data_IF_596849408139
#
_entry.id   IF_596849408139
#
_cell.length_a   1.000
_cell.length_b   1.000
_cell.length_c   1.000
_cell.angle_alpha   90.00
_cell.angle_beta   90.00
_cell.angle_gamma   90.00
#
_symmetry.space_group_name_H-M   'P 1'
#
loop_
_entity.id
_entity.type
_entity.pdbx_description
1 polymer ?
#
# COMPACT_ATOMS: atom_id res chain seq x y z
N UNK A 1 8.01 21.46 1.18
CA UNK A 1 9.09 20.07 1.73
C UNK A 1 9.01 19.36 0.33
N UNK A 2 9.69 18.41 -0.55
CA UNK A 2 9.39 17.55 -1.26
C UNK A 2 8.83 16.25 -0.86
N UNK A 3 7.57 15.60 -0.99
CA UNK A 3 6.92 14.55 -1.15
C UNK A 3 7.63 13.41 -1.66
N UNK A 4 7.85 12.43 -0.90
CA UNK A 4 8.14 11.46 -1.21
C UNK A 4 7.22 9.88 -1.13
N UNK A 5 7.12 9.07 -1.85
CA UNK A 5 6.21 7.63 -1.21
C UNK A 5 7.17 6.68 -1.74
N UNK A 6 7.64 5.75 -1.04
CA UNK A 6 7.66 4.42 -1.31
C UNK A 6 7.46 3.07 -1.69
N UNK A 7 7.16 3.37 -2.84
CA UNK A 7 6.38 1.43 -3.21
C UNK A 7 7.26 0.40 -2.84
N UNK A 8 6.36 0.02 -2.27
CA UNK A 8 7.06 -1.79 -1.39
C UNK A 8 5.87 -3.16 -2.73
N UNK A 9 6.66 -3.97 -3.50
CA UNK A 9 5.94 -5.09 -4.14
C UNK A 9 5.31 -6.29 -3.47
N UNK A 10 4.30 -6.40 -3.29
CA UNK A 10 3.67 -7.19 -3.09
C UNK A 10 3.78 -8.67 -4.33
N UNK A 11 3.64 -9.79 -4.10
CA UNK A 11 3.83 -10.55 -4.68
C UNK A 11 2.14 -11.51 -4.79
N UNK A 12 1.13 -11.03 -3.65
CA UNK A 12 -0.28 -11.76 -3.96
C UNK A 12 -0.98 -10.70 -3.58
N UNK A 13 -2.66 -10.10 -3.66
CA UNK A 13 -3.64 -9.04 -3.35
C UNK A 13 -3.50 -9.40 -2.22
N UNK A 14 -3.91 -10.74 -1.67
CA UNK A 14 -3.57 -10.76 -0.01
C UNK A 14 -2.20 -10.17 1.04
N UNK A 15 -1.41 -10.28 0.25
CA UNK A 15 -0.24 -9.82 0.69
C UNK A 15 -0.62 -8.09 0.93
N UNK A 16 -0.61 -7.49 0.08
CA UNK A 16 -1.50 -6.24 -0.29
C UNK A 16 -2.35 -6.11 0.75
N UNK A 17 -3.71 -6.54 1.17
CA UNK A 17 -4.58 -6.51 2.12
C UNK A 17 -3.81 -6.50 3.75
N UNK A 18 -2.63 -7.45 3.44
CA UNK A 18 -1.80 -7.44 4.91
C UNK A 18 -0.79 -6.26 5.46
N UNK A 19 -0.40 -5.50 4.25
CA UNK A 19 0.02 -4.74 4.55
C UNK A 19 -0.68 -3.38 4.99
N UNK A 20 -2.01 -3.47 4.45
CA UNK A 20 -3.03 -2.19 5.23
C UNK A 20 -3.06 -2.74 6.52
N UNK A 21 -3.58 -3.98 7.23
CA UNK A 21 -3.92 -4.30 8.49
C UNK A 21 -2.57 -4.28 9.33
N UNK A 22 -1.14 -4.76 9.28
CA UNK A 22 0.09 -4.50 9.47
C UNK A 22 0.52 -2.99 10.28
N UNK A 23 -0.48 -1.86 8.97
CA UNK A 23 -0.09 -0.52 9.09
C UNK A 23 -0.75 0.11 10.61
N UNK A 24 -1.81 -0.38 10.41
CA UNK A 24 -3.21 0.15 11.43
C UNK A 24 -2.54 -0.30 12.74
N UNK A 25 -2.53 -1.60 12.74
CA UNK A 25 -1.85 -2.16 13.68
C UNK A 25 -0.62 -1.82 14.75
N UNK A 26 0.08 -1.19 13.83
CA UNK A 26 1.57 -0.76 14.16
C UNK A 26 1.50 1.17 14.49
N UNK A 27 -0.18 1.20 14.54
CA UNK A 27 -0.21 2.75 14.82
C UNK A 27 -0.14 3.51 13.13
N UNK A 28 0.21 3.45 12.58
CA UNK A 28 -0.08 3.71 11.48
C UNK A 28 -1.37 4.00 10.80
N UNK A 29 -1.66 4.61 9.62
CA UNK A 29 -2.77 5.44 9.30
C UNK A 29 -2.57 4.65 7.59
N UNK A 30 -4.03 4.01 6.94
CA UNK A 30 -4.69 3.60 6.13
C UNK A 30 -5.01 4.93 5.02
N UNK A 31 -4.69 5.68 3.93
CA UNK A 31 -5.18 6.66 2.94
C UNK A 31 -5.76 5.96 2.03
N UNK A 32 -5.14 4.71 1.61
CA UNK A 32 -6.02 4.15 0.10
C UNK A 32 -6.56 2.59 0.73
N UNK A 33 -7.36 2.12 0.68
CA UNK A 33 -7.43 0.52 1.28
C UNK A 33 -7.33 0.01 0.50
N UNK A 34 -6.80 -1.62 0.84
CA UNK A 34 -6.55 -2.15 -0.55
C UNK A 34 -7.56 -2.97 -1.37
N UNK A 35 -7.32 -2.80 -2.42
CA UNK A 35 -8.48 -3.59 -3.27
C UNK A 35 -7.81 -2.89 -5.07
N UNK A 36 -8.43 -3.44 -5.95
CA UNK A 36 -8.07 -3.27 -7.44
C UNK A 36 -9.11 -1.81 -7.47
N UNK A 37 -8.55 -0.98 -7.91
CA UNK A 37 -8.26 0.51 -8.17
C UNK A 37 -8.54 0.89 -10.31
N UNK A 38 -9.45 2.14 -10.38
CA UNK A 38 -9.71 2.51 -11.42
C UNK A 38 -7.80 2.22 -12.25
N UNK A 39 -6.81 2.41 -12.05
CA UNK A 39 -6.13 2.58 -12.99
C UNK A 39 -5.37 0.60 -13.04
N UNK A 40 -6.16 -0.10 -12.91
CA UNK A 40 -6.32 -1.57 -12.93
C UNK A 40 -5.24 -2.06 -11.71
N UNK A 41 -4.81 -1.50 -10.88
CA UNK A 41 -3.55 -2.26 -9.68
C UNK A 41 -4.28 -2.34 -8.90
N UNK A 42 -3.48 -3.55 -8.12
CA UNK A 42 -4.43 -3.78 -7.06
C UNK A 42 -2.91 -3.27 -5.93
N UNK A 43 -3.27 -2.18 -4.80
CA UNK A 43 -2.56 -1.86 -4.29
C UNK A 43 -3.08 -1.16 -2.55
N UNK A 44 -2.77 -0.79 -1.82
CA UNK A 44 -2.95 0.20 -0.65
C UNK A 44 -2.16 1.13 -0.56
N UNK A 45 -2.56 2.13 -0.13
CA UNK A 45 -1.81 3.44 0.61
C UNK A 45 -2.17 3.88 1.93
N UNK A 46 -1.13 3.21 2.35
CA UNK A 46 -0.92 3.72 3.90
C UNK A 46 0.19 4.34 4.56
N UNK A 47 0.38 5.26 5.49
CA UNK A 47 1.33 6.47 6.78
C UNK A 47 1.98 5.41 7.61
N UNK A 48 3.23 5.62 7.76
CA UNK A 48 3.74 5.09 9.40
C UNK A 48 3.26 5.65 10.32
N UNK A 49 3.74 5.90 11.83
CA UNK A 49 3.22 6.71 12.79
C UNK A 49 4.21 7.99 12.63
N UNK A 50 4.92 8.49 12.00
CA UNK A 50 5.56 9.40 11.30
C UNK A 50 4.75 10.52 10.40
N UNK A 51 4.01 9.76 9.56
CA UNK A 51 3.51 10.13 8.36
C UNK A 51 3.76 9.95 6.96
N UNK A 52 4.97 9.62 6.83
CA UNK A 52 6.02 8.36 5.96
C UNK A 52 4.55 7.59 4.84
N UNK A 53 4.54 8.22 3.48
CA UNK A 53 3.64 7.44 2.84
C UNK A 53 4.13 6.22 2.34
N UNK A 54 3.52 5.35 1.86
CA UNK A 54 4.09 4.10 1.30
C UNK A 54 2.91 3.63 0.36
N UNK A 55 2.73 2.57 -1.02
CA UNK A 55 2.73 2.29 -1.20
C UNK A 55 2.74 0.34 -1.38
N UNK A 56 2.05 -0.52 -1.22
CA UNK A 56 2.06 -1.83 -1.21
C UNK A 56 1.33 -2.10 -2.41
N UNK A 57 2.03 -2.31 -3.60
CA UNK A 57 1.64 -2.80 -4.91
C UNK A 57 1.47 -3.83 -5.51
N UNK A 58 0.53 -4.94 -5.79
CA UNK A 58 0.84 -5.75 -6.42
C UNK A 58 0.57 -5.45 -8.04
N UNK A 59 1.66 -6.41 -8.73
CA UNK A 59 1.57 -6.55 -10.01
C UNK A 59 1.34 -7.72 -10.95
N UNK A 60 0.26 -8.30 -11.60
CA UNK A 60 0.69 -9.69 -12.05
C UNK A 60 1.32 -9.88 -13.12
N UNK A 61 1.87 -10.67 -13.51
CA UNK A 61 2.75 -11.35 -14.43
C UNK A 61 1.96 -11.21 -15.50
N UNK A 62 2.90 -10.11 -16.68
CA UNK A 62 2.68 -10.03 -17.66
C UNK A 62 1.67 -8.52 -18.00
N UNK A 63 1.36 -8.19 -16.84
CA UNK A 63 1.06 -6.86 -17.36
C UNK A 63 1.83 -5.89 -17.72
#
# INVERSE_FOLDING_TARGET
GSEIMFSISAKTEAEVDSWAEKAQSAGGSVIKTAGRHDDGFYYCVFADPDGHKFNALFIEEGM
#
